data_IF_277748918042
#
_entry.id   IF_277748918042
#
_cell.length_a   1.000
_cell.length_b   1.000
_cell.length_c   1.000
_cell.angle_alpha   90.00
_cell.angle_beta   90.00
_cell.angle_gamma   90.00
#
_symmetry.space_group_name_H-M   'P 1'
#
loop_
_entity.id
_entity.type
_entity.pdbx_description
1 polymer ?
#
# COMPACT_ATOMS: atom_id res chain seq x y z
N UNK A 1 -6.55 21.26 12.10
CA UNK A 1 -6.31 20.90 13.95
C UNK A 1 -5.81 18.89 13.58
N UNK A 2 -4.78 19.36 13.45
CA UNK A 2 -4.40 17.84 12.98
C UNK A 2 -4.03 16.57 14.02
N UNK A 3 -4.87 15.35 14.13
CA UNK A 3 -4.93 14.74 15.24
C UNK A 3 -4.14 13.75 15.04
N UNK A 4 -2.11 13.75 15.47
CA UNK A 4 -1.42 13.05 15.58
C UNK A 4 0.13 13.67 15.82
N UNK A 5 0.87 13.65 16.93
CA UNK A 5 1.66 13.89 17.09
C UNK A 5 2.97 13.81 16.49
N UNK A 6 2.99 13.07 15.44
CA UNK A 6 4.45 13.10 14.56
C UNK A 6 3.78 12.02 13.21
N UNK A 7 4.35 12.01 12.35
CA UNK A 7 4.08 10.52 11.21
C UNK A 7 4.80 9.42 11.51
N UNK A 8 4.70 8.44 11.19
CA UNK A 8 5.31 7.47 11.96
C UNK A 8 6.75 7.42 10.71
N UNK A 9 8.06 7.24 11.44
CA UNK A 9 9.59 6.93 10.85
C UNK A 9 9.34 6.25 9.76
N UNK A 10 8.44 5.25 9.47
CA UNK A 10 8.62 4.51 8.54
C UNK A 10 6.92 4.17 7.94
N UNK A 11 6.84 4.41 6.63
CA UNK A 11 5.46 4.22 6.37
C UNK A 11 5.29 3.74 4.49
N UNK A 12 4.32 3.15 4.16
CA UNK A 12 4.12 3.34 3.09
C UNK A 12 2.71 3.16 2.46
N UNK A 13 2.06 4.06 1.71
CA UNK A 13 0.79 4.41 1.29
C UNK A 13 0.60 4.20 -0.26
N UNK A 14 -0.30 3.66 -0.51
CA UNK A 14 -0.59 3.13 -1.65
C UNK A 14 -2.18 3.02 -2.27
N UNK A 15 -2.73 3.56 -3.04
CA UNK A 15 -3.79 3.78 -3.63
C UNK A 15 -4.03 3.93 -4.92
N UNK A 16 -4.74 2.41 -5.51
CA UNK A 16 -5.14 2.32 -7.09
C UNK A 16 -6.80 2.18 -7.45
N UNK A 17 -7.37 3.16 -7.96
CA UNK A 17 -8.68 2.77 -8.60
C UNK A 17 -8.61 2.48 -9.64
N UNK A 18 -7.91 2.62 -10.74
CA UNK A 18 -7.90 2.64 -12.01
C UNK A 18 -7.54 1.14 -13.01
N UNK A 19 -7.96 0.49 -12.31
CA UNK A 19 -8.09 -0.86 -12.99
C UNK A 19 -8.86 -1.19 -14.35
N UNK A 20 -8.39 -2.16 -15.06
CA UNK A 20 -9.72 -2.64 -16.18
C UNK A 20 -10.60 -2.49 -15.78
N UNK A 21 -11.11 -3.56 -14.85
CA UNK A 21 -12.37 -3.43 -14.26
C UNK A 21 -12.48 -2.38 -13.04
N UNK A 22 -13.56 -1.39 -13.57
CA UNK A 22 -13.89 -0.17 -12.64
C UNK A 22 -14.17 -0.48 -11.05
N UNK A 23 -14.81 -1.67 -10.76
CA UNK A 23 -15.45 -2.17 -9.43
C UNK A 23 -14.14 -2.22 -8.67
N UNK A 24 -12.90 -2.79 -9.55
CA UNK A 24 -11.68 -3.15 -8.35
C UNK A 24 -11.10 -1.43 -7.74
N UNK A 25 -10.75 -1.53 -6.51
CA UNK A 25 -9.97 -1.03 -5.84
C UNK A 25 -8.91 -1.30 -4.91
N UNK A 26 -8.07 -0.61 -4.98
CA UNK A 26 -6.98 -1.11 -4.11
C UNK A 26 -6.47 0.27 -2.85
N UNK A 27 -6.21 -0.18 -2.00
CA UNK A 27 -5.42 0.69 -1.16
C UNK A 27 -4.66 -0.36 -0.21
N UNK A 28 -3.30 0.44 0.41
CA UNK A 28 -2.62 0.01 1.67
C UNK A 28 -1.91 0.90 2.21
N UNK A 29 -1.91 0.59 3.91
CA UNK A 29 -1.28 1.64 4.63
C UNK A 29 -0.29 0.67 5.33
N UNK A 30 0.97 0.90 5.45
CA UNK A 30 1.53 -0.01 6.27
C UNK A 30 3.01 1.22 7.10
N UNK A 31 2.89 0.95 8.51
CA UNK A 31 3.12 1.90 9.04
C UNK A 31 3.77 1.61 10.66
N UNK A 32 4.97 2.29 11.00
CA UNK A 32 5.65 2.03 12.29
C UNK A 32 4.57 2.57 13.19
N UNK A 33 3.79 2.35 14.33
CA UNK A 33 2.86 2.83 14.87
C UNK A 33 3.57 2.85 16.07
N UNK A 34 3.53 4.01 17.27
CA UNK A 34 3.97 3.99 18.06
C UNK A 34 2.74 3.59 19.05
N UNK A 35 2.64 2.65 20.17
CA UNK A 35 1.51 2.65 21.20
C UNK A 35 2.31 2.56 22.47
N UNK A 36 2.05 3.03 23.60
CA UNK A 36 2.09 3.03 24.97
C UNK A 36 3.06 2.02 24.99
N UNK A 37 4.24 2.95 25.13
CA UNK A 37 5.39 2.09 25.19
C UNK A 37 6.59 1.30 24.41
N UNK A 38 6.14 0.64 23.48
CA UNK A 38 6.75 0.16 22.24
C UNK A 38 5.77 0.70 20.85
N UNK A 39 6.72 -0.22 20.11
CA UNK A 39 6.30 0.09 18.25
C UNK A 39 5.56 -1.14 17.81
N UNK A 40 4.84 -1.28 16.70
CA UNK A 40 4.73 -2.24 15.96
C UNK A 40 4.35 -1.59 13.80
N UNK A 41 4.61 -2.36 13.75
CA UNK A 41 4.37 -2.06 12.51
C UNK A 41 2.59 -2.74 11.59
N UNK A 42 2.20 -1.90 11.85
CA UNK A 42 0.39 -1.42 11.12
C UNK A 42 -0.01 -1.78 9.85
N UNK A 43 -0.46 -2.46 10.16
CA UNK A 43 -1.26 -2.77 8.17
C UNK A 43 -2.90 -2.57 8.55
N UNK A 44 -3.07 -1.41 7.22
CA UNK A 44 -4.10 -1.43 6.37
C UNK A 44 -4.48 -1.88 4.94
N UNK A 45 -5.08 -3.06 4.33
CA UNK A 45 -4.82 -3.33 3.41
C UNK A 45 -6.00 -3.53 2.70
N UNK A 46 -6.39 -3.28 1.64
CA UNK A 46 -8.06 -3.24 1.06
C UNK A 46 -7.54 -3.56 -0.77
N UNK A 47 -8.95 -4.80 -0.40
CA UNK A 47 -8.93 -4.86 -2.49
C UNK A 47 -10.19 -4.97 -2.61
N UNK A 48 -10.73 -4.09 -3.24
CA UNK A 48 -12.11 -4.34 -3.91
C UNK A 48 -12.02 -5.21 -5.10
N UNK A 49 -13.24 -6.16 -5.12
CA UNK A 49 -13.24 -6.89 -6.56
C UNK A 49 -14.70 -6.81 -6.89
N UNK A 50 -15.51 -5.76 -6.83
CA UNK A 50 -16.68 -5.23 -7.11
C UNK A 50 -17.72 -6.03 -6.08
N UNK A 51 -17.94 -7.53 -5.76
CA UNK A 51 -19.00 -7.88 -5.06
C UNK A 51 -17.97 -8.79 -3.70
N UNK A 52 -16.72 -8.91 -3.94
CA UNK A 52 -16.05 -9.06 -3.20
C UNK A 52 -14.95 -8.71 -2.42
N UNK A 53 -14.55 -7.62 -0.99
CA UNK A 53 -14.04 -7.29 -0.27
C UNK A 53 -12.74 -7.88 0.48
N UNK A 54 -11.63 -8.33 0.31
CA UNK A 54 -10.37 -9.02 0.94
C UNK A 54 -10.24 -7.63 2.11
N UNK A 55 -9.90 -7.57 3.53
CA UNK A 55 -9.30 -6.83 4.43
C UNK A 55 -8.35 -7.58 5.29
N UNK A 56 -6.66 -6.90 4.93
CA UNK A 56 -5.90 -7.01 5.33
C UNK A 56 -5.70 -6.08 6.84
N UNK A 57 -5.59 -6.67 7.83
CA UNK A 57 -4.93 -5.82 8.80
C UNK A 57 -4.44 -6.51 10.28
N UNK A 58 -3.68 -5.54 11.25
CA UNK A 58 -2.96 -5.98 12.22
C UNK A 58 -4.00 -6.83 13.25
N UNK A 59 -5.37 -5.82 13.63
CA UNK A 59 -6.03 -6.10 14.48
C UNK A 59 -7.24 -7.52 13.80
N UNK A 60 -7.07 -7.70 12.80
CA UNK A 60 -7.82 -9.15 11.98
C UNK A 60 -7.06 -9.99 11.84
N UNK A 61 -5.84 -10.17 12.64
CA UNK A 61 -4.63 -11.47 12.31
C UNK A 61 -3.55 -11.28 11.21
N UNK A 62 -3.76 -10.29 10.40
CA UNK A 62 -2.96 -10.43 8.89
C UNK A 62 -1.35 -9.74 9.16
N UNK A 63 -0.62 -10.15 8.41
CA UNK A 63 0.56 -9.82 8.55
C UNK A 63 1.10 -9.10 7.41
N UNK A 64 2.26 -8.75 7.10
CA UNK A 64 2.89 -7.61 5.94
C UNK A 64 4.10 -8.86 6.23
N UNK A 65 4.75 -8.99 5.24
CA UNK A 65 5.82 -9.70 5.05
C UNK A 65 7.07 -8.61 4.83
N UNK A 66 8.33 -8.85 5.41
CA UNK A 66 9.18 -7.75 4.83
C UNK A 66 9.28 -6.92 3.40
N UNK A 67 9.71 -5.87 4.17
CA UNK A 67 9.07 -4.71 2.14
C UNK A 67 10.57 -4.94 1.94
N UNK A 68 10.49 -5.83 0.77
CA UNK A 68 12.14 -5.68 -0.35
C UNK A 68 11.77 -4.18 -1.73
N UNK A 69 13.36 -3.92 -1.55
CA UNK A 69 13.31 -2.55 -2.47
C UNK A 69 13.35 -3.71 -3.96
N UNK A 70 12.52 -3.09 -5.10
CA UNK A 70 13.28 -3.34 -6.52
C UNK A 70 13.89 -2.48 -7.64
N UNK A 71 14.15 -2.51 -8.59
CA UNK A 71 15.22 -2.00 -9.38
C UNK A 71 14.16 -0.65 -8.94
N UNK A 72 12.77 -0.58 -9.80
CA UNK A 72 12.16 0.67 -9.96
C UNK A 72 11.16 0.77 -8.58
N UNK A 73 11.32 -0.20 -7.60
CA UNK A 73 10.24 0.93 -6.75
C UNK A 73 10.23 -0.41 -5.28
N UNK A 74 9.33 -1.15 -5.03
CA UNK A 74 8.98 -2.24 -3.89
C UNK A 74 8.07 -3.18 -3.97
N UNK A 75 8.29 -4.09 -2.87
CA UNK A 75 7.67 -5.19 -2.82
C UNK A 75 7.46 -5.79 -2.03
N UNK A 76 5.85 -5.85 -1.23
CA UNK A 76 5.53 -7.36 0.06
C UNK A 76 4.61 -7.91 0.06
N UNK A 77 4.14 -8.76 0.66
CA UNK A 77 3.14 -9.48 0.80
C UNK A 77 2.54 -9.59 2.28
N UNK A 78 1.07 -9.48 1.69
CA UNK A 78 0.04 -9.82 2.88
C UNK A 78 -0.63 -10.91 3.30
N UNK A 79 -0.92 -11.34 4.16
CA UNK A 79 -1.39 -13.04 4.54
C UNK A 79 -2.40 -12.67 5.38
N UNK A 80 -3.77 -13.83 5.44
CA UNK A 80 -4.20 -14.12 6.31
C UNK A 80 -5.20 -15.42 5.95
N UNK A 81 -4.44 -16.13 6.94
CA UNK A 81 -5.15 -17.73 6.72
C UNK A 81 -4.59 -17.97 5.94
N UNK A 82 -5.56 -18.69 4.88
CA UNK A 82 -4.91 -19.23 3.70
C UNK A 82 -4.94 -18.48 2.38
N UNK A 83 -4.89 -17.00 2.56
CA UNK A 83 -4.85 -15.70 1.27
C UNK A 83 -3.86 -14.93 1.51
N UNK A 84 -2.73 -14.89 0.57
CA UNK A 84 -2.01 -13.93 0.40
C UNK A 84 -2.40 -12.75 -1.29
N UNK A 85 -2.22 -11.78 -0.62
CA UNK A 85 -2.36 -10.85 -1.75
C UNK A 85 -0.10 -9.91 -2.25
N UNK A 86 0.35 -10.45 -3.28
CA UNK A 86 1.79 -9.94 -2.97
C UNK A 86 1.26 -8.74 -3.60
N UNK A 87 2.17 -7.38 -3.61
CA UNK A 87 1.88 -6.16 -3.91
C UNK A 87 3.37 -5.82 -4.76
N UNK A 88 3.16 -5.34 -5.84
CA UNK A 88 4.66 -4.97 -6.54
C UNK A 88 4.32 -3.46 -6.58
N UNK A 89 5.00 -2.59 -6.14
CA UNK A 89 5.06 -1.07 -6.66
C UNK A 89 5.94 -0.18 -7.46
N UNK A 90 5.74 0.08 -8.36
CA UNK A 90 6.72 0.71 -9.65
C UNK A 90 6.56 2.51 -9.43
N UNK A 91 7.35 2.65 -8.98
CA UNK A 91 7.72 4.46 -8.72
C UNK A 91 9.02 4.71 -9.58
N UNK A 92 8.00 5.33 -10.61
CA UNK A 92 9.23 5.98 -11.87
C UNK A 92 10.29 7.08 -10.73
N UNK A 93 11.87 6.81 -11.46
CA UNK A 93 12.66 7.95 -10.44
C UNK A 93 12.38 9.05 -11.11
N UNK A 94 11.41 9.55 -10.86
CA UNK A 94 11.84 10.83 -11.58
C UNK A 94 11.23 12.29 -10.40
N UNK A 95 12.64 12.65 -9.94
CA UNK A 95 12.55 13.97 -8.76
C UNK A 95 12.36 13.86 -7.40
N UNK A 96 13.19 14.09 -6.80
CA UNK A 96 13.08 14.18 -5.00
C UNK A 96 11.95 15.12 -4.98
N UNK A 97 10.54 14.93 -4.97
CA UNK A 97 9.96 15.51 -4.40
C UNK A 97 9.85 15.47 -2.77
N UNK A 98 10.26 17.01 -2.54
CA UNK A 98 10.63 17.39 -1.29
C UNK A 98 8.89 16.47 -0.23
N UNK A 99 9.38 15.90 0.80
CA UNK A 99 8.79 15.56 1.78
C UNK A 99 7.27 16.23 2.07
N UNK A 100 6.28 16.85 1.91
CA UNK A 100 5.54 17.96 2.28
C UNK A 100 5.36 18.10 4.42
N UNK A 101 6.61 18.55 4.37
CA UNK A 101 6.36 19.20 5.95
C UNK A 101 4.98 19.64 6.30
N UNK A 102 3.98 19.28 6.86
CA UNK A 102 2.73 19.80 7.63
C UNK A 102 1.49 18.94 7.18
N UNK A 103 1.34 17.75 7.35
CA UNK A 103 0.19 16.91 8.26
C UNK A 103 -1.17 16.86 7.40
N UNK A 104 -0.95 17.22 5.52
CA UNK A 104 -2.39 17.68 5.36
C UNK A 104 -1.69 16.84 3.64
N UNK A 105 -3.02 15.81 3.31
CA UNK A 105 -3.10 15.17 2.33
C UNK A 105 -3.56 16.46 1.03
N UNK A 106 -3.01 17.20 0.73
CA UNK A 106 -2.91 18.20 -0.25
C UNK A 106 -1.37 17.92 -0.98
N UNK A 107 -1.69 17.36 -2.26
CA UNK A 107 -1.49 18.10 -3.02
C UNK A 107 -1.83 16.83 -4.42
N UNK A 108 -2.79 17.39 -5.30
CA UNK A 108 -3.09 16.86 -6.68
C UNK A 108 -1.86 16.65 -7.57
N UNK A 109 -1.99 15.19 -7.18
CA UNK A 109 -0.55 14.48 -8.54
C UNK A 109 -1.21 15.31 -9.19
N UNK A 110 -0.12 15.65 -10.10
CA UNK A 110 -0.55 15.96 -11.75
C UNK A 110 -1.08 14.54 -12.33
N UNK A 111 -1.81 14.91 -13.14
CA UNK A 111 -2.48 13.61 -13.71
C UNK A 111 -1.86 12.86 -14.40
N UNK A 112 -0.51 12.65 -14.93
CA UNK A 112 0.19 11.92 -15.36
C UNK A 112 1.50 11.56 -14.69
N UNK A 113 1.58 11.29 -13.55
CA UNK A 113 2.45 10.98 -13.14
C UNK A 113 2.46 9.78 -11.77
N UNK A 114 1.68 9.00 -12.04
CA UNK A 114 1.36 8.31 -10.98
C UNK A 114 2.11 6.96 -11.01
N UNK A 115 2.39 6.15 -9.93
CA UNK A 115 3.40 4.69 -10.05
C UNK A 115 1.80 3.81 -10.44
N UNK A 116 2.44 2.55 -10.65
CA UNK A 116 2.00 1.25 -10.95
C UNK A 116 2.16 0.66 -9.99
N UNK A 117 1.01 -0.30 -10.45
CA UNK A 117 1.33 -1.29 -8.92
C UNK A 117 0.40 -2.59 -9.97
N UNK A 118 1.32 -3.88 -9.89
CA UNK A 118 0.77 -5.32 -9.64
C UNK A 118 0.13 -5.82 -8.22
N UNK A 119 -0.63 -6.55 -9.11
CA UNK A 119 -1.01 -6.87 -7.41
C UNK A 119 -1.51 -8.40 -7.68
N UNK A 120 -0.93 -9.39 -6.91
CA UNK A 120 -0.90 -10.99 -7.23
C UNK A 120 -1.83 -11.75 -5.96
N UNK A 121 -3.13 -12.33 -6.55
CA UNK A 121 -3.86 -12.97 -5.21
C UNK A 121 -3.86 -14.38 -5.63
N UNK A 122 -3.74 -14.99 -3.81
CA UNK A 122 -2.74 -16.28 -3.95
C UNK A 122 -4.26 -16.66 -2.83
N UNK A 123 -4.63 -17.65 -3.26
CA UNK A 123 -5.77 -18.81 -2.42
C UNK A 123 -5.51 -19.98 -1.84
N UNK A 124 -4.92 -20.46 -1.06
CA UNK A 124 -4.65 -22.11 -0.68
C UNK A 124 -3.21 -22.17 -1.29
N UNK A 125 -2.35 -21.10 -1.36
CA UNK A 125 -0.98 -20.99 -2.07
C UNK A 125 -1.11 -21.59 -3.71
N UNK A 126 -2.29 -21.06 -4.16
CA UNK A 126 -2.57 -21.03 -5.87
C UNK A 126 -2.85 -19.60 -6.04
N UNK A 127 -2.24 -19.11 -7.02
CA UNK A 127 -2.43 -17.95 -7.94
C UNK A 127 -4.07 -18.19 -8.55
N UNK A 128 -4.84 -17.32 -8.03
CA UNK A 128 -6.12 -17.05 -8.66
C UNK A 128 -6.39 -15.65 -9.04
N UNK A 129 -5.69 -14.48 -9.12
CA UNK A 129 -5.99 -13.15 -9.57
C UNK A 129 -4.57 -12.57 -9.73
N UNK A 130 -4.37 -11.84 -10.83
CA UNK A 130 -2.84 -10.89 -10.99
C UNK A 130 -3.97 -9.89 -11.79
N UNK A 131 -3.16 -8.46 -11.42
CA UNK A 131 -3.88 -7.36 -11.92
C UNK A 131 -2.69 -6.63 -11.86
N UNK A 132 -3.09 -5.60 -12.69
CA UNK A 132 -2.31 -4.00 -12.84
C UNK A 132 -3.32 -2.94 -12.74
N UNK A 133 -2.71 -1.83 -12.12
CA UNK A 133 -3.05 -0.44 -12.05
C UNK A 133 -1.73 0.90 -12.42
N UNK A 134 -2.43 1.40 -13.25
CA UNK A 134 -1.17 2.43 -13.91
C UNK A 134 -1.35 3.85 -13.63
N UNK A 135 -2.12 4.31 -12.64
CA UNK A 135 -2.09 5.39 -11.87
C UNK A 135 -2.25 5.43 -10.36
N UNK A 136 -1.69 4.64 -9.94
CA UNK A 136 -1.36 5.07 -8.49
C UNK A 136 -0.95 5.91 -7.82
N UNK A 137 -1.47 6.49 -6.73
CA UNK A 137 -1.18 6.94 -5.53
C UNK A 137 0.35 6.33 -4.86
N UNK A 138 1.76 6.59 -4.83
CA UNK A 138 2.48 6.06 -4.24
C UNK A 138 3.21 6.61 -3.00
N UNK A 139 3.36 7.05 -1.51
CA UNK A 139 4.48 7.63 -1.15
C UNK A 139 4.84 6.35 -0.02
N UNK A 140 5.93 6.58 0.07
CA UNK A 140 6.84 5.79 1.06
C UNK A 140 8.29 6.44 1.49
N UNK A 141 8.56 6.13 2.39
CA UNK A 141 9.46 6.94 3.57
C UNK A 141 9.71 5.98 4.36
N UNK A 142 11.59 5.83 4.66
CA UNK A 142 11.65 5.72 6.05
C UNK A 142 12.10 3.68 5.12
N UNK A 143 11.85 3.30 4.34
CA UNK A 143 12.32 1.73 4.09
C UNK A 143 13.17 1.86 3.04
#
# INVERSE_FOLDING_TARGET
>A
KDWGVSFPKRYIWIQGNHFENPKVGFMASVADIPFLGFAFEGLICQLDLGKRRLRFATYNGSKVSEIKRTEDGFMFEVTKRNISLQVIAHVPVTGVLKSPHLGSMVQTIKEGLGGSIDLILKEKGQETLRMSSDHCGIEIEGY
#
